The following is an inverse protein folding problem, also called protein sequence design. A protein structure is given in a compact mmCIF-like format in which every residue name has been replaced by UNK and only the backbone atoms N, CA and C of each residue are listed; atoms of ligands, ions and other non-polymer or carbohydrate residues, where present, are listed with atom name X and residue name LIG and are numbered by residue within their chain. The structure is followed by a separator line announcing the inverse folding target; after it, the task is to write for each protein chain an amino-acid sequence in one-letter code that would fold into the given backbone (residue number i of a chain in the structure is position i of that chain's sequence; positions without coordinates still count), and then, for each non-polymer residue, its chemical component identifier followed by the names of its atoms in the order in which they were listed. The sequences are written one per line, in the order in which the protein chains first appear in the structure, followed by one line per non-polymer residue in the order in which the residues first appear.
data_IF_560518348647
#
_entry.id   IF_560518348647
#
_cell.length_a   1.000
_cell.length_b   1.000
_cell.length_c   1.000
_cell.angle_alpha   90.00
_cell.angle_beta   90.00
_cell.angle_gamma   90.00
#
_symmetry.space_group_name_H-M   'P 1'
#
loop_
_entity.id
_entity.type
_entity.pdbx_description
1 polymer ?
#
# COMPACT_ATOMS: atom_id res chain seq x y z
N UNK A 1 -2.92 10.51 -1.90
CA UNK A 1 -2.46 10.08 -0.60
C UNK A 1 -3.86 9.82 0.30
N UNK A 2 -4.11 8.85 0.50
CA UNK A 2 -5.81 8.63 1.53
C UNK A 2 -5.47 8.25 2.90
N UNK A 3 -5.95 8.77 3.99
CA UNK A 3 -5.28 8.82 5.64
C UNK A 3 -6.83 9.20 6.11
N UNK A 4 -7.08 8.78 7.19
CA UNK A 4 -8.26 8.88 7.98
C UNK A 4 -8.12 10.13 8.99
N UNK A 5 -6.25 10.80 9.41
CA UNK A 5 -6.30 11.44 10.16
C UNK A 5 -5.39 12.81 9.09
N UNK A 6 -6.45 14.04 9.70
CA UNK A 6 -6.77 15.22 8.97
C UNK A 6 -5.08 15.89 8.14
N UNK A 7 -4.22 15.76 9.95
CA UNK A 7 -3.29 16.68 9.76
C UNK A 7 -2.15 16.24 9.37
N UNK A 8 -2.14 14.61 9.17
CA UNK A 8 -0.75 13.36 8.61
C UNK A 8 -1.60 14.24 7.19
N UNK A 9 -2.53 13.88 7.06
CA UNK A 9 -2.96 14.92 5.06
C UNK A 9 -2.48 16.41 4.95
N UNK A 10 -2.28 16.96 5.49
CA UNK A 10 -2.17 18.57 5.47
C UNK A 10 -0.55 18.38 5.43
N UNK A 11 -0.05 18.01 6.78
CA UNK A 11 1.66 17.73 6.78
C UNK A 11 2.24 17.53 5.47
N UNK A 12 1.37 16.80 4.63
CA UNK A 12 1.81 15.80 3.44
C UNK A 12 1.85 16.77 2.17
N UNK A 13 3.28 16.53 1.16
CA UNK A 13 3.24 17.53 0.36
C UNK A 13 2.53 17.21 -0.80
N UNK A 14 2.29 15.88 -1.02
CA UNK A 14 1.36 14.92 -2.11
C UNK A 14 -0.10 16.10 -2.45
N UNK A 15 0.17 16.39 -3.66
CA UNK A 15 -1.16 17.42 -4.41
C UNK A 15 -2.85 17.12 -4.05
N UNK A 16 -2.40 15.41 -4.22
CA UNK A 16 -3.63 14.65 -4.15
C UNK A 16 -4.18 13.98 -2.65
N UNK A 17 -5.20 14.69 -2.08
CA UNK A 17 -5.25 14.34 -0.91
C UNK A 17 -7.08 13.64 -1.01
N UNK A 18 -7.56 12.13 -0.24
CA UNK A 18 -8.42 11.95 0.33
C UNK A 18 -8.53 11.66 1.68
N UNK A 19 -9.30 12.38 2.59
CA UNK A 19 -9.79 12.01 3.88
C UNK A 19 -10.43 11.33 3.85
N UNK A 20 -9.68 9.95 4.38
CA UNK A 20 -11.16 8.63 4.96
C UNK A 20 -12.21 8.69 5.90
N UNK A 21 -13.08 8.60 5.31
CA UNK A 21 -14.78 8.42 6.56
C UNK A 21 -14.80 9.84 7.44
N UNK A 22 -15.39 10.89 7.29
CA UNK A 22 -15.56 12.48 7.59
C UNK A 22 -15.93 11.59 8.50
N UNK A 23 -17.22 11.22 8.53
CA UNK A 23 -18.13 11.55 9.64
C UNK A 23 -17.75 9.73 10.91
N UNK A 24 -17.06 9.03 10.59
CA UNK A 24 -16.93 7.81 10.92
C UNK A 24 -15.23 8.29 12.05
N UNK A 25 -14.02 8.96 11.94
CA UNK A 25 -13.30 9.40 12.42
C UNK A 25 -13.16 10.84 12.62
N UNK A 26 -14.37 11.71 12.00
CA UNK A 26 -13.70 13.20 12.25
C UNK A 26 -12.55 13.92 11.55
N UNK A 27 -11.75 12.90 10.88
CA UNK A 27 -9.81 13.68 10.92
C UNK A 27 -9.01 13.27 11.68
N UNK A 28 -9.71 12.41 13.12
CA UNK A 28 -8.74 11.76 13.99
C UNK A 28 -8.17 10.54 14.10
N UNK A 29 -8.07 10.29 12.66
CA UNK A 29 -7.72 9.27 12.71
C UNK A 29 -8.16 8.02 13.21
N UNK A 30 -7.91 6.54 12.86
CA UNK A 30 -8.41 5.05 13.12
C UNK A 30 -8.30 4.72 14.43
N UNK A 31 -7.25 5.32 15.26
CA UNK A 31 -6.68 5.04 16.73
C UNK A 31 -6.40 3.55 16.92
N UNK A 32 -5.49 3.44 15.94
CA UNK A 32 -4.59 2.54 15.51
C UNK A 32 -6.08 0.94 15.34
N UNK A 33 -6.72 1.12 15.02
CA UNK A 33 -8.18 0.33 14.85
C UNK A 33 -8.86 0.16 13.73
N UNK A 34 -7.93 -1.10 12.75
CA UNK A 34 -8.63 -1.74 11.34
C UNK A 34 -9.69 -1.38 11.16
N UNK A 35 -10.36 -2.16 11.83
CA UNK A 35 -12.15 -1.71 11.59
C UNK A 35 -13.01 -0.56 11.42
N UNK A 36 -12.39 0.33 12.58
CA UNK A 36 -12.46 1.84 12.01
C UNK A 36 -12.34 2.44 10.54
N UNK A 37 -11.03 2.43 10.36
CA UNK A 37 -10.47 2.72 8.88
C UNK A 37 -11.08 1.84 7.31
N UNK A 38 -11.44 0.59 8.00
CA UNK A 38 -12.60 -0.40 7.10
C UNK A 38 -13.61 0.81 6.48
N UNK A 39 -14.49 1.20 7.69
CA UNK A 39 -15.66 1.98 7.73
C UNK A 39 -15.15 3.41 7.28
N UNK A 40 -14.67 4.07 7.32
CA UNK A 40 -13.40 5.16 6.44
C UNK A 40 -13.65 4.79 5.57
N UNK A 41 -13.40 3.82 4.60
CA UNK A 41 -12.72 3.87 3.61
C UNK A 41 -13.50 3.47 3.09
N UNK A 42 -14.92 2.89 3.48
CA UNK A 42 -16.24 2.78 2.68
C UNK A 42 -17.29 3.51 2.76
N UNK A 43 -17.14 4.72 3.50
CA UNK A 43 -18.00 5.90 3.78
C UNK A 43 -17.16 6.86 2.52
N UNK A 44 -15.99 6.47 2.28
CA UNK A 44 -15.13 7.18 1.02
C UNK A 44 -15.10 6.48 -0.76
N UNK A 45 -15.78 5.41 -0.07
CA UNK A 45 -15.70 4.88 -1.84
C UNK A 45 -16.14 5.65 -2.67
N UNK A 46 -17.01 6.34 -2.97
CA UNK A 46 -16.93 7.26 -4.18
C UNK A 46 -15.61 8.36 -4.72
N UNK A 47 -15.08 8.65 -3.23
CA UNK A 47 -14.65 9.73 -3.65
C UNK A 47 -12.86 8.81 -4.04
N UNK A 48 -13.00 7.60 -3.55
CA UNK A 48 -11.95 6.58 -3.74
C UNK A 48 -11.92 6.60 -5.56
N UNK A 49 -13.15 6.18 -6.04
CA UNK A 49 -13.77 5.64 -7.06
C UNK A 49 -13.55 6.97 -8.08
N UNK A 50 -13.95 8.25 -7.68
CA UNK A 50 -13.74 9.46 -8.46
C UNK A 50 -12.15 9.15 -8.99
N UNK A 51 -11.22 9.11 -8.06
CA UNK A 51 -10.00 9.59 -7.91
C UNK A 51 -9.74 8.23 -9.10
N UNK A 52 -10.03 7.42 -8.80
CA UNK A 52 -9.17 6.53 -10.05
C UNK A 52 -9.44 6.27 -11.17
N UNK A 53 -10.74 6.76 -11.61
CA UNK A 53 -11.44 6.80 -12.65
C UNK A 53 -11.35 8.18 -13.54
N UNK A 54 -10.22 7.93 -14.36
CA UNK A 54 -9.43 9.48 -14.95
C UNK A 54 -9.65 9.08 -16.42
N UNK A 55 -10.11 7.97 -16.56
CA UNK A 55 -10.44 7.01 -17.77
C UNK A 55 -8.87 6.74 -18.44
N UNK A 56 -8.11 6.73 -18.33
CA UNK A 56 -6.46 6.73 -18.58
C UNK A 56 -6.08 5.51 -18.22
N UNK A 57 -6.16 5.44 -16.48
CA UNK A 57 -5.78 4.61 -15.53
C UNK A 57 -5.89 3.10 -15.62
N UNK A 58 -5.02 2.36 -16.37
CA UNK A 58 -4.77 1.13 -16.52
C UNK A 58 -4.44 -0.14 -15.08
N UNK A 59 -3.72 0.76 -14.23
CA UNK A 59 -2.82 -0.21 -13.14
C UNK A 59 -2.54 0.66 -12.16
N UNK A 60 -3.05 0.45 -10.76
CA UNK A 60 -2.73 1.27 -9.56
C UNK A 60 -1.79 0.55 -8.69
N UNK A 61 -1.13 1.00 -8.09
CA UNK A 61 0.02 0.94 -7.03
C UNK A 61 -0.58 1.14 -5.47
N UNK A 62 -0.75 0.12 -4.88
CA UNK A 62 -1.47 0.45 -3.18
C UNK A 62 -0.05 0.03 -2.60
N UNK A 63 0.29 1.23 -1.86
CA UNK A 63 1.27 1.37 -1.15
C UNK A 63 0.70 1.80 0.37
N UNK A 64 0.82 0.63 1.16
CA UNK A 64 0.39 0.68 2.79
C UNK A 64 1.24 0.24 3.64
N UNK A 65 1.26 0.91 4.82
CA UNK A 65 2.23 -0.04 6.46
C UNK A 65 1.02 -0.17 6.79
N UNK A 66 1.55 -1.92 7.39
CA UNK A 66 0.58 -2.66 7.58
C UNK A 66 0.46 -2.72 9.06
N UNK A 67 -0.13 -3.04 10.33
CA UNK A 67 -0.02 -3.31 11.59
C UNK A 67 -0.93 -2.12 12.66
N UNK A 68 -1.14 -0.74 12.03
CA UNK A 68 -2.00 0.43 12.45
C UNK A 68 -3.25 0.32 12.00
N UNK A 69 -3.69 1.35 12.19
CA UNK A 69 -5.49 1.44 11.71
C UNK A 69 -5.58 1.51 10.36
N UNK A 70 -5.14 2.94 9.80
CA UNK A 70 -5.60 2.87 8.56
C UNK A 70 -5.02 2.61 6.87
N UNK A 71 -3.90 2.06 7.31
CA UNK A 71 -3.18 1.16 5.89
C UNK A 71 -3.84 -0.18 6.23
N UNK A 72 -3.71 -1.13 7.19
CA UNK A 72 -4.13 -2.05 7.66
C UNK A 72 -5.79 -2.47 6.99
N UNK A 73 -6.86 -1.39 7.69
CA UNK A 73 -7.81 -1.47 7.63
C UNK A 73 -8.63 -1.08 6.10
N UNK A 74 -7.69 0.42 5.74
CA UNK A 74 -8.53 0.50 5.03
C UNK A 74 -7.75 -0.18 3.14
N UNK A 75 -6.74 -0.43 2.83
CA UNK A 75 -5.85 -1.43 1.79
C UNK A 75 -6.83 -2.10 0.97
N UNK A 76 -7.54 -2.99 1.44
CA UNK A 76 -8.33 -4.03 1.23
C UNK A 76 -9.87 -3.07 0.20
N UNK A 77 -10.29 -2.13 1.05
CA UNK A 77 -11.09 -1.89 0.31
C UNK A 77 -11.23 -0.76 -1.03
N UNK A 78 -9.90 -0.27 -1.23
CA UNK A 78 -9.44 0.51 -2.06
C UNK A 78 -9.01 -0.43 -3.20
N UNK A 79 -8.56 -1.31 -2.55
CA UNK A 79 -7.46 -2.70 -3.32
C UNK A 79 -8.98 -3.18 -4.36
N UNK A 80 -10.18 -3.40 -3.38
CA UNK A 80 -11.33 -3.94 -3.84
C UNK A 80 -11.63 -3.09 -4.92
N UNK A 81 -12.21 -1.85 -4.75
CA UNK A 81 -12.96 -0.74 -5.73
C UNK A 81 -12.12 -0.87 -6.84
N UNK A 82 -10.84 -0.51 -6.77
CA UNK A 82 -9.67 -0.37 -8.04
C UNK A 82 -9.71 -1.44 -8.72
N UNK A 83 -9.73 -3.08 -8.37
CA UNK A 83 -9.51 -4.58 -8.79
C UNK A 83 -10.90 -4.70 -9.22
N UNK A 84 -12.14 -4.91 -8.91
CA UNK A 84 -13.18 -5.85 -8.69
C UNK A 84 -14.21 -4.50 -9.31
N UNK A 85 -14.44 -3.47 -8.96
CA UNK A 85 -15.15 -2.49 -9.57
C UNK A 85 -14.64 -1.48 -10.92
N UNK A 86 -13.28 -1.38 -10.87
CA UNK A 86 -12.95 -0.33 -12.28
C UNK A 86 -12.16 -1.46 -12.83
N UNK A 87 -11.80 -2.63 -12.75
CA UNK A 87 -11.08 -3.61 -13.35
C UNK A 87 -9.25 -3.42 -14.11
N UNK A 88 -8.66 -2.30 -12.92
CA UNK A 88 -7.52 -1.96 -13.01
C UNK A 88 -6.64 -2.99 -12.32
N UNK A 89 -5.33 -2.91 -12.64
CA UNK A 89 -4.22 -3.85 -12.06
C UNK A 89 -4.20 -3.62 -11.55
N UNK A 90 -4.41 -4.78 -10.34
CA UNK A 90 -3.90 -3.72 -9.08
C UNK A 90 -2.98 -4.60 -7.97
N UNK A 91 -1.71 -3.65 -7.80
CA UNK A 91 -0.63 -4.34 -7.45
C UNK A 91 -0.50 -3.45 -5.79
N UNK A 92 -0.49 -3.88 -5.04
CA UNK A 92 0.16 -4.04 -3.11
C UNK A 92 1.78 -3.82 -3.23
N UNK A 93 2.07 -2.72 -2.39
CA UNK A 93 3.44 -2.98 -2.11
C UNK A 93 3.12 -2.96 -0.55
N UNK A 94 3.23 -3.23 0.68
CA UNK A 94 3.22 -3.23 1.88
C UNK A 94 4.29 -3.96 2.75
N UNK A 95 4.61 -2.74 4.12
CA UNK A 95 5.02 -3.02 4.86
C UNK A 95 4.70 -3.74 5.95
N UNK A 96 5.45 -5.28 6.66
CA UNK A 96 5.30 -5.84 7.87
C UNK A 96 6.21 -4.81 8.89
N UNK A 97 5.57 -4.32 10.36
CA UNK A 97 6.25 -3.70 11.55
C UNK A 97 7.32 -4.82 12.21
N UNK A 98 8.30 -3.93 12.39
CA UNK A 98 9.44 -4.32 13.18
C UNK A 98 8.77 -5.11 14.62
N UNK A 99 9.60 -5.80 14.72
CA UNK A 99 9.44 -7.05 15.72
C UNK A 99 9.63 -5.78 17.39
N UNK A 100 10.44 -4.96 17.23
CA UNK A 100 10.00 -4.23 18.36
C UNK A 100 8.87 -3.26 18.75
N UNK A 101 7.99 -3.17 17.89
CA UNK A 101 6.62 -2.61 17.69
C UNK A 101 5.98 -3.23 18.25
N UNK A 102 6.02 -4.73 18.83
CA UNK A 102 5.22 -5.51 19.41
C UNK A 102 4.14 -7.00 18.14
N UNK A 103 3.99 -7.83 19.10
CA UNK A 103 3.31 -8.95 18.28
C UNK A 103 1.86 -8.82 17.86
N UNK A 104 1.27 -8.07 18.73
CA UNK A 104 0.20 -7.59 18.31
C UNK A 104 -0.22 -6.88 16.67
N UNK A 105 0.72 -5.57 16.44
CA UNK A 105 0.46 -5.08 15.37
C UNK A 105 1.27 -6.09 14.06
N UNK A 106 2.43 -6.54 14.71
CA UNK A 106 2.24 -7.82 13.62
C UNK A 106 1.29 -8.85 13.15
N UNK A 107 0.62 -9.17 14.59
CA UNK A 107 -0.80 -10.16 13.68
C UNK A 107 -1.79 -9.80 13.40
N UNK A 108 -1.91 -7.97 13.10
CA UNK A 108 -2.61 -7.26 12.71
C UNK A 108 -2.44 -7.17 11.15
N UNK A 109 -0.70 -7.23 10.99
CA UNK A 109 -0.71 -7.21 9.77
C UNK A 109 -0.48 -8.22 8.88
N UNK A 110 -0.34 -9.35 9.28
CA UNK A 110 -0.45 -10.77 9.11
C UNK A 110 -1.90 -10.93 8.07
N UNK A 111 -2.87 -10.79 9.59
CA UNK A 111 -4.36 -10.84 8.88
C UNK A 111 -5.06 -9.95 7.82
N UNK A 112 -4.20 -8.84 7.70
CA UNK A 112 -4.78 -7.88 6.90
C UNK A 112 -4.39 -8.00 5.47
N UNK A 113 -2.72 -8.86 5.34
CA UNK A 113 -2.10 -9.16 4.23
C UNK A 113 -2.99 -10.18 3.54
N UNK A 114 -3.43 -10.97 4.49
CA UNK A 114 -3.95 -12.38 4.34
C UNK A 114 -5.18 -11.90 3.16
N UNK A 115 -6.64 -10.77 4.16
CA UNK A 115 -7.59 -9.81 3.27
C UNK A 115 -7.33 -9.25 2.06
N UNK A 116 -6.00 -8.61 1.92
CA UNK A 116 -5.58 -7.79 0.82
C UNK A 116 -4.90 -8.54 -0.51
N UNK A 117 -4.78 -10.06 0.02
CA UNK A 117 -4.13 -11.02 -1.16
C UNK A 117 -5.52 -11.02 -2.15
N UNK A 118 -6.91 -11.40 -1.46
CA UNK A 118 -7.85 -11.76 -2.33
C UNK A 118 -8.48 -10.55 -2.88
N UNK A 119 -7.93 -9.40 -2.97
CA UNK A 119 -8.24 -8.28 -3.56
C UNK A 119 -7.36 -7.86 -3.90
N UNK A 120 -6.53 -8.49 -4.80
CA UNK A 120 -5.15 -7.57 -5.27
C UNK A 120 -4.46 -8.70 -6.73
N UNK A 121 -3.91 -8.36 -7.54
CA UNK A 121 -3.27 -9.10 -8.98
C UNK A 121 -2.29 -9.75 -8.21
N UNK A 122 -1.40 -8.91 -7.51
CA UNK A 122 -0.38 -9.11 -7.09
C UNK A 122 0.41 -8.97 -5.76
N UNK A 123 1.22 -9.25 -5.14
CA UNK A 123 1.54 -8.52 -3.63
C UNK A 123 2.81 -8.74 -3.15
N UNK A 124 3.73 -7.19 -3.21
CA UNK A 124 5.08 -7.53 -2.45
C UNK A 124 4.72 -6.88 -1.14
N UNK A 125 5.46 -8.28 0.00
CA UNK A 125 5.61 -7.73 1.35
C UNK A 125 6.96 -7.34 1.45
N UNK A 126 7.39 -6.42 2.44
CA UNK A 126 8.98 -5.70 2.52
C UNK A 126 8.93 -6.08 3.97
N UNK A 127 9.23 -6.68 4.96
CA UNK A 127 9.60 -7.21 5.89
C UNK A 127 10.80 -5.87 6.47
N UNK A 128 9.97 -5.46 7.15
CA UNK A 128 10.83 -4.28 8.04
C UNK A 128 12.10 -4.73 8.92
N UNK A 129 11.68 -5.64 9.92
CA UNK A 129 12.38 -7.11 11.00
C UNK A 129 13.46 -7.18 9.74
N UNK A 130 13.65 -8.19 8.19
CA UNK A 130 14.85 -8.28 7.82
C UNK A 130 15.51 -7.32 7.26
N UNK A 131 15.06 -6.42 6.79
CA UNK A 131 15.64 -5.18 6.56
C UNK A 131 16.37 -4.56 7.56
N UNK A 132 16.14 -4.38 9.15
CA UNK A 132 16.78 -3.77 9.68
C UNK A 132 17.79 -5.01 10.27
N UNK A 133 17.71 -6.35 10.60
CA UNK A 133 19.25 -6.83 10.30
C UNK A 133 19.78 -7.06 9.47
N UNK A 134 19.45 -6.75 8.46
CA UNK A 134 20.47 -6.98 7.04
C UNK A 134 21.13 -5.64 7.78
N UNK A 135 20.69 -4.57 7.65
CA UNK A 135 21.48 -3.01 8.17
C UNK A 135 22.43 -2.94 9.42
N UNK A 136 22.18 -4.05 10.58
CA UNK A 136 22.59 -3.93 11.55
C UNK A 136 23.85 -4.89 11.17
N UNK A 137 24.04 -5.99 10.53
CA UNK A 137 25.12 -6.27 10.23
C UNK A 137 25.97 -5.55 9.09
N UNK A 138 25.35 -4.86 8.70
CA UNK A 138 26.45 -3.23 8.26
C UNK A 138 26.71 -2.14 9.09
N UNK A 139 26.73 -3.03 10.35
CA UNK A 139 26.95 -1.50 11.33
C UNK A 139 26.10 -0.29 10.95
N UNK A 140 25.19 -0.29 10.18
CA UNK A 140 24.22 0.73 10.18
C UNK A 140 23.53 1.48 10.96
N UNK A 141 23.13 2.43 11.54
CA UNK A 141 22.55 3.41 12.65
C UNK A 141 21.10 2.77 11.95
N UNK A 142 19.98 2.82 13.35
CA UNK A 142 18.54 2.32 13.65
C UNK A 142 18.19 3.24 12.59
N UNK A 143 18.27 4.63 12.66
CA UNK A 143 17.43 5.53 11.63
C UNK A 143 17.64 5.77 10.17
N UNK A 144 18.80 4.96 9.71
CA UNK A 144 19.02 4.73 8.34
C UNK A 144 18.37 3.10 7.93
N UNK A 145 18.11 2.37 9.34
CA UNK A 145 16.93 1.30 9.12
C UNK A 145 15.39 1.77 8.60
N UNK A 146 15.00 2.54 9.21
CA UNK A 146 14.29 3.19 8.58
C UNK A 146 14.30 3.71 7.21
N UNK A 147 15.02 4.49 7.16
CA UNK A 147 14.89 5.12 5.90
C UNK A 147 14.87 3.76 4.70
N UNK A 148 15.52 2.47 4.64
CA UNK A 148 15.82 1.84 3.86
C UNK A 148 14.33 0.71 3.82
N UNK A 149 13.59 0.78 4.95
CA UNK A 149 12.20 0.20 4.49
C UNK A 149 11.28 1.13 3.60
N UNK A 150 11.52 2.65 3.39
CA UNK A 150 10.72 2.63 2.82
C UNK A 150 10.99 3.39 1.17
N UNK A 151 12.45 3.67 1.29
CA UNK A 151 13.66 3.17 -0.15
C UNK A 151 12.96 1.86 -0.60
N UNK A 152 12.64 0.49 -0.27
CA UNK A 152 12.47 -0.68 -0.73
C UNK A 152 11.23 -0.45 -1.13
N UNK A 153 10.12 0.10 -0.62
CA UNK A 153 8.60 0.03 -1.24
C UNK A 153 8.77 1.06 -2.25
N UNK A 154 9.56 2.38 -2.20
CA UNK A 154 9.85 3.34 -3.20
C UNK A 154 10.06 2.87 -4.86
N UNK A 155 11.72 1.85 -4.29
CA UNK A 155 12.35 1.39 -5.61
C UNK A 155 11.57 0.14 -5.93
N UNK A 156 10.52 -0.68 -5.40
CA UNK A 156 9.50 -1.82 -5.86
C UNK A 156 8.58 -1.08 -6.98
N UNK A 157 8.19 0.09 -6.40
CA UNK A 157 7.30 0.64 -7.43
C UNK A 157 7.68 0.44 -8.35
N UNK A 158 8.91 1.57 -8.44
CA UNK A 158 10.06 2.17 -9.72
C UNK A 158 10.15 1.15 -9.97
N UNK A 159 10.50 0.35 -9.71
CA UNK A 159 11.45 -0.98 -10.89
C UNK A 159 10.19 -1.14 -11.85
N UNK A 160 9.08 -1.86 -11.29
CA UNK A 160 7.48 -2.17 -12.24
C UNK A 160 7.79 -1.37 -12.85
N UNK A 161 7.33 0.17 -12.54
CA UNK A 161 6.59 1.60 -13.21
C UNK A 161 7.74 1.24 -14.34
N UNK A 162 9.11 1.62 -14.31
CA UNK A 162 10.59 1.52 -15.23
C UNK A 162 10.06 0.47 -16.07
N UNK A 163 9.75 -0.83 -16.25
CA UNK A 163 9.69 -2.06 -17.11
C UNK A 163 8.97 -1.29 -17.81
N UNK A 164 7.80 -1.01 -17.52
CA UNK A 164 6.65 -0.72 -18.53
C UNK A 164 6.52 0.41 -18.93
N UNK A 165 7.42 1.65 -18.55
CA UNK A 165 7.36 3.20 -19.28
C UNK A 165 8.62 3.17 -20.47
N UNK A 166 9.75 2.63 -19.63
CA UNK A 166 10.81 2.78 -20.18
C UNK A 166 11.26 1.70 -21.13
N UNK A 167 11.59 2.30 -22.54
CA UNK A 167 11.79 0.75 -23.50
C UNK A 167 13.23 -0.12 -22.87
N UNK A 168 13.35 -1.10 -22.66
CA UNK A 168 14.42 -1.40 -22.72
C UNK A 168 15.09 -2.74 -23.97
N UNK A 169 15.97 -3.26 -23.11
CA UNK A 169 16.58 -4.21 -24.50
C UNK A 169 15.24 -4.97 -24.94
N UNK A 170 14.66 -5.45 -23.95
CA UNK A 170 13.34 -6.20 -24.47
C UNK A 170 12.36 -5.34 -24.50
N UNK A 171 11.37 -5.21 -25.20
CA UNK A 171 10.30 -4.47 -25.37
C UNK A 171 9.05 -5.39 -25.03
N UNK A 172 8.92 -4.89 -23.47
CA UNK A 172 7.50 -5.53 -23.13
C UNK A 172 6.69 -4.71 -22.91
N UNK A 173 5.60 -4.69 -23.64
CA UNK A 173 4.32 -4.02 -23.65
C UNK A 173 3.31 -4.65 -22.16
N UNK A 174 2.77 -3.34 -22.05
CA UNK A 174 1.58 -3.33 -21.10
C UNK A 174 0.77 -4.77 -20.78
N UNK A 175 0.19 -5.58 -21.58
CA UNK A 175 0.12 -6.59 -21.93
C UNK A 175 0.54 -7.84 -21.29
N UNK A 176 1.59 -7.77 -21.50
CA UNK A 176 2.72 -8.81 -21.37
C UNK A 176 3.12 -8.56 -19.55
N UNK A 177 3.46 -7.35 -19.20
CA UNK A 177 3.12 -7.02 -17.45
C UNK A 177 2.27 -7.33 -16.78
N UNK A 178 0.86 -7.39 -17.35
CA UNK A 178 -0.26 -7.91 -16.91
C UNK A 178 -0.75 -9.08 -16.78
N UNK A 179 -0.25 -9.88 -18.12
CA UNK A 179 -0.47 -11.18 -18.11
C UNK A 179 0.40 -11.73 -16.73
N UNK A 180 1.70 -11.33 -16.53
CA UNK A 180 3.00 -11.80 -15.13
C UNK A 180 2.27 -11.51 -14.18
N UNK A 181 1.55 -10.25 -13.65
CA UNK A 181 1.54 -9.60 -12.68
C UNK A 181 -0.02 -10.30 -12.33
N UNK A 182 -1.25 -10.84 -13.44
CA UNK A 182 -2.34 -10.82 -12.92
C UNK A 182 -2.24 -12.41 -12.38
N UNK A 183 -2.80 -12.13 -11.36
CA UNK A 183 -2.63 -13.82 -10.49
C UNK A 183 -1.51 -13.94 -10.74
N UNK A 184 -0.29 -12.81 -10.25
CA UNK A 184 0.95 -12.94 -9.88
C UNK A 184 1.38 -13.57 -8.24
N UNK A 185 0.42 -13.84 -7.60
CA UNK A 185 0.65 -14.19 -6.02
C UNK A 185 1.39 -13.61 -5.20
N UNK A 186 2.09 -14.10 -4.28
CA UNK A 186 2.83 -13.51 -3.26
C UNK A 186 4.40 -12.89 -3.59
N UNK A 187 5.19 -12.07 -3.53
CA UNK A 187 6.68 -11.99 -3.31
C UNK A 187 6.86 -11.35 -1.92
N UNK A 188 7.86 -11.62 -1.44
CA UNK A 188 8.78 -11.45 -0.18
C UNK A 188 9.99 -11.17 0.06
#
# INVERSE_FOLDING_TARGET
ILNTDVQQLNDNKIPHKIVLGENVTRGLGAGDTPEIARQAAQESANKIREALRDGNTEMVFITAGMGGGTGTGAAHVVANIAKKELGLLTVAIVTIPFAFEGSHKIIKALEAVEKLKEEVDSILIVNNERLRQYNAAQKNSFTKSLYIGDTAVSKAASSISDLIINPGYINLDFNDVKKTLNNGGVAI
#
